data_IF_131356488223
#
_entry.id   IF_131356488223
#
_cell.length_a   1.000
_cell.length_b   1.000
_cell.length_c   1.000
_cell.angle_alpha   90.00
_cell.angle_beta   90.00
_cell.angle_gamma   90.00
#
_symmetry.space_group_name_H-M   'P 1'
#
loop_
_entity.id
_entity.type
_entity.pdbx_description
1 polymer ?
#
# COMPACT_ATOMS: atom_id res chain seq x y z
N UNK A 1 1.53 4.97 10.88
CA UNK A 1 0.55 3.80 10.97
C UNK A 1 -0.01 3.08 9.92
N UNK A 2 0.19 4.16 8.37
CA UNK A 2 -0.07 3.88 7.15
C UNK A 2 0.69 2.80 6.37
N UNK A 3 1.94 2.36 6.53
CA UNK A 3 2.92 1.27 6.44
C UNK A 3 2.72 0.40 7.34
N UNK A 4 2.06 0.50 8.51
CA UNK A 4 1.71 -1.16 9.47
C UNK A 4 0.47 -1.47 8.42
N UNK A 5 -0.49 -0.72 8.33
CA UNK A 5 -1.64 -1.08 7.91
C UNK A 5 -1.58 -1.49 6.02
N UNK A 6 -1.00 -0.65 5.58
CA UNK A 6 -1.03 -1.24 4.26
C UNK A 6 0.16 -2.45 4.05
N UNK A 7 0.82 -2.89 5.01
CA UNK A 7 1.52 -4.14 4.82
C UNK A 7 0.68 -5.32 5.48
N UNK A 8 -0.04 -4.76 6.42
CA UNK A 8 -1.01 -6.39 6.78
C UNK A 8 -2.47 -6.50 5.61
N UNK A 9 -2.73 -5.31 5.13
CA UNK A 9 -3.60 -5.35 3.94
C UNK A 9 -3.12 -5.92 2.74
N UNK A 10 -2.26 -5.74 2.52
CA UNK A 10 -1.44 -6.18 1.39
C UNK A 10 -0.94 -7.89 1.23
N UNK A 11 -0.72 -7.98 2.82
CA UNK A 11 -0.28 -9.93 2.98
C UNK A 11 -1.92 -10.39 3.16
N UNK A 12 -2.65 -9.72 3.79
CA UNK A 12 -4.25 -10.51 3.09
C UNK A 12 -4.68 -10.45 2.00
N UNK A 13 -4.33 -9.40 1.38
CA UNK A 13 -4.77 -9.46 -0.32
C UNK A 13 -4.01 -10.29 -1.28
N UNK A 14 -2.74 -10.07 -0.78
CA UNK A 14 -2.07 -11.46 -1.52
C UNK A 14 -2.50 -13.09 -1.07
N UNK A 15 -2.76 -13.36 0.15
CA UNK A 15 -3.44 -14.91 0.25
C UNK A 15 -5.04 -14.90 -0.36
N UNK A 16 -5.52 -14.08 -0.57
CA UNK A 16 -6.70 -14.29 -1.09
C UNK A 16 -6.48 -14.18 -2.31
N UNK A 17 -5.57 -13.53 -3.20
CA UNK A 17 -4.93 -14.10 -4.68
C UNK A 17 -4.73 -15.56 -5.03
N UNK A 18 -3.74 -15.68 -4.11
CA UNK A 18 -3.02 -17.10 -4.32
C UNK A 18 -4.09 -18.03 -3.94
N UNK A 19 -4.93 -17.77 -2.95
CA UNK A 19 -6.27 -19.39 -2.77
C UNK A 19 -6.86 -19.35 -3.46
N UNK A 20 -7.34 -18.08 -4.02
CA UNK A 20 -8.67 -17.95 -5.10
C UNK A 20 -8.15 -18.38 -6.26
N UNK A 21 -7.19 -18.18 -7.02
CA UNK A 21 -6.44 -18.84 -8.27
C UNK A 21 -6.37 -20.50 -8.36
N UNK A 22 -6.18 -21.05 -7.00
CA UNK A 22 -7.05 -22.45 -6.98
C UNK A 22 -7.88 -23.21 -6.29
N UNK A 23 -8.72 -22.65 -5.60
CA UNK A 23 -10.02 -22.55 -5.14
C UNK A 23 -11.38 -21.83 -5.96
N UNK A 24 -11.13 -21.06 -6.25
CA UNK A 24 -11.92 -19.90 -7.17
C UNK A 24 -12.50 -18.41 -6.57
N UNK A 25 -12.91 -17.68 -7.21
CA UNK A 25 -13.09 -16.36 -7.20
C UNK A 25 -14.02 -16.28 -5.69
N UNK A 26 -13.34 -15.34 -4.97
CA UNK A 26 -14.66 -15.15 -3.75
C UNK A 26 -14.49 -16.03 -2.43
N UNK A 27 -13.95 -17.29 -2.54
CA UNK A 27 -14.09 -17.91 -1.72
C UNK A 27 -12.92 -17.99 -0.53
N UNK A 28 -11.86 -16.94 -0.14
CA UNK A 28 -10.91 -16.22 0.81
C UNK A 28 -11.77 -16.08 1.77
N UNK A 29 -11.73 -16.84 2.94
CA UNK A 29 -12.95 -16.63 4.14
C UNK A 29 -12.14 -16.16 4.99
N UNK A 30 -11.03 -15.92 5.44
CA UNK A 30 -10.07 -15.09 6.35
C UNK A 30 -9.70 -13.41 6.48
N UNK A 31 -9.41 -13.64 7.64
CA UNK A 31 -9.11 -11.45 7.73
C UNK A 31 -8.17 -11.18 8.42
N UNK A 32 -7.42 -10.64 8.42
CA UNK A 32 -6.55 -10.04 9.48
C UNK A 32 -7.33 -9.92 11.15
N UNK A 33 -6.83 -10.45 11.81
CA UNK A 33 -7.57 -10.08 13.21
C UNK A 33 -7.31 -8.57 13.46
N UNK A 34 -8.42 -8.40 14.17
CA UNK A 34 -8.65 -6.63 14.16
C UNK A 34 -7.74 -6.21 15.40
N UNK A 35 -7.59 -6.64 16.14
CA UNK A 35 -6.06 -6.37 17.51
C UNK A 35 -4.73 -6.32 16.62
N UNK A 36 -4.66 -7.17 15.53
CA UNK A 36 -2.92 -6.84 15.01
C UNK A 36 -2.59 -6.08 14.28
N UNK A 37 -3.16 -5.12 14.03
CA UNK A 37 -2.42 -3.86 13.78
C UNK A 37 -1.56 -2.59 14.84
N UNK A 38 -2.14 -3.35 16.62
CA UNK A 38 -1.75 -2.89 17.36
C UNK A 38 -0.56 -3.66 18.43
N UNK A 39 -0.56 -5.05 17.95
CA UNK A 39 0.44 -5.63 18.16
C UNK A 39 1.61 -5.43 17.49
N UNK A 40 1.64 -5.11 16.44
CA UNK A 40 2.18 -4.80 14.96
C UNK A 40 2.59 -3.24 15.19
N UNK A 41 2.29 -2.30 15.36
CA UNK A 41 2.62 -1.16 16.20
C UNK A 41 3.21 -1.42 17.09
N UNK A 42 3.01 -1.82 18.26
CA UNK A 42 3.74 -2.35 20.04
C UNK A 42 5.06 -2.81 19.26
N UNK A 43 5.45 -3.82 18.62
CA UNK A 43 6.08 -4.54 18.33
C UNK A 43 7.34 -3.61 17.59
N UNK A 44 7.03 -3.14 16.36
CA UNK A 44 7.44 -2.38 15.56
C UNK A 44 7.69 -0.52 16.61
N UNK A 45 7.53 -0.08 17.63
CA UNK A 45 7.94 0.30 18.03
C UNK A 45 8.81 0.22 19.37
N UNK A 46 8.93 -0.97 20.35
CA UNK A 46 9.94 -1.67 20.65
C UNK A 46 10.97 -2.23 19.89
N UNK A 47 11.21 -2.29 18.49
CA UNK A 47 12.08 -2.38 17.61
C UNK A 47 13.12 -1.00 17.05
N UNK A 48 12.54 -0.06 17.20
CA UNK A 48 12.39 1.39 16.70
C UNK A 48 12.19 1.52 15.34
N UNK A 49 11.59 0.83 15.27
CA UNK A 49 10.75 0.62 13.50
C UNK A 49 10.12 1.88 13.06
N UNK A 50 8.58 1.80 14.30
CA UNK A 50 8.06 2.75 14.12
C UNK A 50 7.86 3.91 15.14
N UNK A 51 7.61 5.65 14.88
CA UNK A 51 7.74 6.66 15.82
C UNK A 51 6.51 7.14 15.92
N UNK A 52 5.95 7.50 17.23
CA UNK A 52 4.81 8.66 16.96
C UNK A 52 5.32 10.28 16.25
N UNK A 53 4.35 10.29 15.47
CA UNK A 53 4.58 11.53 14.76
C UNK A 53 5.38 11.32 13.63
N UNK A 54 6.44 10.20 13.37
CA UNK A 54 7.53 9.99 11.94
C UNK A 54 7.08 8.98 11.31
N UNK A 55 6.22 8.07 11.60
CA UNK A 55 5.62 6.97 10.67
C UNK A 55 6.57 5.69 11.36
N UNK A 56 6.72 4.89 10.28
CA UNK A 56 7.65 3.57 9.99
C UNK A 56 7.94 3.24 8.64
N UNK A 57 9.36 2.63 8.75
CA UNK A 57 9.85 1.91 7.12
C UNK A 57 8.93 0.99 6.86
N UNK A 58 8.34 1.20 5.50
CA UNK A 58 7.82 -0.22 5.18
C UNK A 58 8.37 -1.21 4.80
N UNK A 59 9.96 -1.29 4.43
CA UNK A 59 11.04 -2.64 4.32
C UNK A 59 10.71 -3.33 5.84
N UNK A 60 11.15 -2.79 7.01
CA UNK A 60 11.64 -2.76 8.34
C UNK A 60 9.94 -2.95 8.70
N UNK A 61 8.89 -2.79 8.82
CA UNK A 61 7.88 -3.04 9.01
C UNK A 61 7.26 -4.84 7.98
N UNK A 62 7.99 -4.82 6.72
CA UNK A 62 8.04 -6.26 6.23
C UNK A 62 8.67 -7.19 6.95
N UNK A 63 9.38 -6.97 7.25
CA UNK A 63 10.86 -7.65 8.39
C UNK A 63 10.12 -7.89 8.79
N UNK A 64 9.49 -7.62 10.18
CA UNK A 64 8.69 -7.54 11.62
C UNK A 64 7.79 -8.75 11.13
N UNK A 65 6.88 -8.46 10.38
CA UNK A 65 6.05 -9.54 9.72
C UNK A 65 6.33 -10.64 9.67
N UNK A 66 7.09 -10.99 8.51
CA UNK A 66 8.61 -12.21 8.39
C UNK A 66 8.64 -12.70 9.86
N UNK A 67 9.28 -11.90 10.85
CA UNK A 67 9.88 -12.26 11.99
C UNK A 67 8.83 -12.80 12.85
N UNK A 68 7.32 -12.41 12.47
CA UNK A 68 6.39 -13.30 13.56
C UNK A 68 5.55 -14.28 12.60
N UNK A 69 6.44 -14.73 11.21
CA UNK A 69 5.44 -15.62 10.58
C UNK A 69 4.61 -15.41 9.75
N UNK A 70 4.25 -14.06 9.82
CA UNK A 70 2.96 -13.41 8.85
C UNK A 70 2.10 -12.80 9.71
N UNK A 71 0.82 -12.43 9.59
CA UNK A 71 -0.06 -11.88 9.60
C UNK A 71 -1.17 -12.87 10.69
N UNK A 72 -1.66 -12.53 11.79
CA UNK A 72 -2.56 -13.16 12.60
C UNK A 72 -4.03 -13.07 11.98
N UNK A 73 -4.34 -14.39 12.08
CA UNK A 73 -6.30 -14.37 11.10
C UNK A 73 -6.93 -14.43 12.34
N UNK A 74 -8.23 -13.84 12.44
CA UNK A 74 -9.21 -13.49 12.82
C UNK A 74 -9.80 -15.40 13.46
N UNK A 75 -9.24 -15.81 14.48
CA UNK A 75 -10.20 -17.14 14.63
C UNK A 75 -9.95 -17.55 16.20
N UNK A 76 -10.83 -18.30 16.50
CA UNK A 76 -10.86 -19.00 17.96
C UNK A 76 -10.53 -19.67 18.37
N UNK A 77 -10.12 -20.59 17.92
CA UNK A 77 -9.47 -22.11 18.36
C UNK A 77 -7.77 -22.28 18.49
N UNK A 78 -7.26 -21.83 17.11
CA UNK A 78 -5.54 -21.67 17.00
C UNK A 78 -5.53 -20.15 16.55
N UNK A 79 -4.05 -19.75 16.86
CA UNK A 79 -3.56 -18.35 15.98
C UNK A 79 -2.89 -18.50 15.20
N UNK A 80 -3.33 -19.14 13.86
CA UNK A 80 -3.14 -18.70 12.66
C UNK A 80 -2.94 -17.66 12.28
N UNK A 81 -1.43 -18.15 11.31
CA UNK A 81 -1.24 -16.62 10.47
C UNK A 81 -0.94 -17.12 9.02
N UNK A 82 -1.60 -15.41 8.61
CA UNK A 82 -1.13 -15.41 7.08
C UNK A 82 0.30 -15.40 6.45
N UNK A 83 1.30 -16.89 6.25
CA UNK A 83 2.60 -16.09 5.89
C UNK A 83 3.37 -15.32 5.18
N UNK A 84 3.95 -14.51 5.57
CA UNK A 84 4.69 -13.81 4.56
C UNK A 84 6.11 -14.21 4.29
N UNK A 85 6.53 -14.64 2.69
CA UNK A 85 7.60 -15.58 3.21
C UNK A 85 8.59 -14.91 2.59
N UNK A 86 8.57 -13.77 1.89
CA UNK A 86 9.52 -12.62 1.36
C UNK A 86 9.32 -11.23 0.87
N UNK A 87 9.82 -10.22 0.90
CA UNK A 87 9.40 -8.78 0.06
C UNK A 87 10.45 -8.87 -1.05
N UNK A 88 10.34 -7.90 -2.20
CA UNK A 88 11.21 -6.86 -2.84
C UNK A 88 11.02 -5.60 -3.04
N UNK A 89 11.88 -4.52 -3.07
CA UNK A 89 11.27 -2.93 -3.47
C UNK A 89 11.79 -2.90 -4.66
N UNK A 90 11.08 -2.15 -5.39
CA UNK A 90 11.38 -1.28 -6.67
C UNK A 90 11.39 0.40 -6.36
N UNK A 91 12.47 0.75 -6.83
CA UNK A 91 12.74 2.03 -6.62
C UNK A 91 13.60 2.67 -7.50
N UNK A 92 13.18 3.74 -7.99
CA UNK A 92 13.48 4.50 -8.85
C UNK A 92 12.54 4.46 -10.24
N UNK A 93 13.50 5.80 -11.24
CA UNK A 93 12.17 5.85 -12.38
C UNK A 93 12.45 5.01 -13.38
N UNK A 94 13.84 4.14 -13.19
CA UNK A 94 13.87 3.10 -14.68
C UNK A 94 12.87 1.47 -13.65
N UNK A 95 12.73 1.51 -12.59
CA UNK A 95 12.15 0.51 -12.01
C UNK A 95 10.42 0.57 -12.10
N UNK A 96 10.23 2.01 -11.92
CA UNK A 96 8.68 2.65 -11.41
C UNK A 96 7.96 2.67 -12.97
N UNK A 97 8.66 2.26 -13.90
CA UNK A 97 7.84 2.47 -15.46
C UNK A 97 6.58 1.90 -15.23
N UNK A 98 5.38 2.83 -16.29
CA UNK A 98 4.07 2.10 -16.19
C UNK A 98 4.12 0.52 -16.46
N UNK A 99 5.30 -0.38 -17.70
CA UNK A 99 4.87 -1.09 -17.98
C UNK A 99 5.32 -2.64 -16.90
N UNK A 100 6.50 -1.63 -16.54
CA UNK A 100 6.99 -2.14 -14.99
C UNK A 100 5.65 -2.24 -14.04
N UNK A 101 5.56 -1.46 -13.41
CA UNK A 101 4.88 -1.61 -12.23
C UNK A 101 3.21 -2.16 -13.09
N UNK A 102 2.55 -2.25 -14.15
CA UNK A 102 1.78 -3.39 -14.56
C UNK A 102 1.85 -4.43 -13.70
N UNK A 103 2.99 -5.02 -14.45
CA UNK A 103 3.65 -6.14 -14.91
C UNK A 103 3.89 -7.00 -12.44
N UNK A 104 4.15 -5.80 -12.08
CA UNK A 104 4.00 -5.38 -10.62
C UNK A 104 2.73 -5.67 -10.31
N UNK A 105 1.86 -4.82 -10.61
CA UNK A 105 0.36 -5.42 -9.81
C UNK A 105 -0.74 -6.88 -10.16
N UNK A 106 0.35 -7.02 -11.92
CA UNK A 106 -0.65 -8.68 -11.86
C UNK A 106 0.18 -9.43 -11.67
N UNK A 107 1.07 -9.34 -10.57
CA UNK A 107 1.65 -10.65 -9.96
C UNK A 107 0.76 -10.06 -8.26
N UNK A 108 -0.36 -9.71 -8.24
CA UNK A 108 -0.94 -9.20 -7.20
C UNK A 108 -0.96 -8.02 -6.46
N UNK A 109 -1.57 -8.59 -5.37
CA UNK A 109 -1.56 -6.36 -4.14
C UNK A 109 -0.28 -6.36 -3.66
N UNK A 110 0.30 -5.20 -3.72
CA UNK A 110 1.69 -4.73 -3.15
C UNK A 110 1.23 -3.69 -2.68
N UNK A 111 2.52 -3.01 -1.60
CA UNK A 111 2.56 -2.25 -1.21
C UNK A 111 3.01 -0.98 -2.06
N UNK A 112 2.32 0.37 -2.05
CA UNK A 112 2.62 1.39 -2.68
C UNK A 112 3.41 2.46 -1.52
N UNK A 113 4.54 3.26 -2.41
CA UNK A 113 4.48 4.55 -1.51
C UNK A 113 4.57 5.73 -2.01
N UNK A 114 4.07 6.36 -2.02
CA UNK A 114 4.03 8.20 -2.40
C UNK A 114 4.04 9.32 -1.39
N UNK A 115 4.26 10.25 -1.91
CA UNK A 115 4.01 11.58 -1.24
C UNK A 115 3.33 12.58 -1.58
N UNK A 116 2.30 13.15 -0.21
CA UNK A 116 1.05 13.25 0.18
C UNK A 116 1.27 14.58 0.34
N UNK A 117 0.13 15.64 0.27
CA UNK A 117 -0.19 16.80 1.03
C UNK A 117 -1.65 17.35 1.31
N UNK A 118 -2.22 17.85 1.99
CA UNK A 118 -4.04 18.21 2.35
C UNK A 118 -4.53 17.84 1.10
N UNK A 119 -4.46 18.13 0.00
CA UNK A 119 -5.39 17.80 -0.97
C UNK A 119 -5.99 16.07 -1.42
N UNK A 120 -4.64 15.90 -1.33
CA UNK A 120 -4.52 14.06 -1.31
C UNK A 120 -5.78 13.44 -0.37
N UNK A 121 -6.44 14.09 0.78
CA UNK A 121 -8.04 13.72 1.23
C UNK A 121 -9.45 13.96 0.63
N UNK A 122 -8.73 15.02 -1.20
CA UNK A 122 -10.21 15.07 -1.48
C UNK A 122 -10.11 14.19 -2.53
N UNK A 123 -9.61 13.05 -2.75
CA UNK A 123 -9.60 11.95 -3.74
C UNK A 123 -10.14 11.05 -3.34
N UNK A 124 -11.45 10.43 -3.75
CA UNK A 124 -12.06 9.59 -2.94
C UNK A 124 -12.78 8.80 -4.61
N UNK A 125 -12.82 7.47 -5.33
CA UNK A 125 -13.42 6.86 -6.35
C UNK A 125 -14.77 6.68 -6.16
N UNK A 126 -15.06 6.35 -4.65
CA UNK A 126 -16.55 6.75 -4.29
C UNK A 126 -17.36 7.73 -4.48
N UNK A 127 -16.70 8.88 -4.36
CA UNK A 127 -17.60 10.34 -4.06
C UNK A 127 -16.91 11.13 -5.93
N UNK A 128 -16.06 11.02 -6.49
CA UNK A 128 -15.82 11.22 -7.73
C UNK A 128 -16.05 10.83 -9.23
N UNK A 129 -16.96 9.64 -8.95
CA UNK A 129 -17.72 8.95 -10.61
C UNK A 129 -15.97 8.43 -10.91
N UNK A 130 -14.99 7.98 -10.32
CA UNK A 130 -13.83 7.13 -10.69
C UNK A 130 -12.90 8.21 -11.22
N UNK A 131 -13.17 9.57 -12.15
CA UNK A 131 -12.44 10.42 -12.81
C UNK A 131 -11.46 10.81 -12.31
N UNK A 132 -11.21 11.28 -11.03
CA UNK A 132 -10.44 12.39 -10.24
C UNK A 132 -8.88 11.61 -9.59
N UNK A 133 -7.90 11.71 -10.92
CA UNK A 133 -6.31 11.29 -10.36
C UNK A 133 -5.88 12.43 -9.43
N UNK A 134 -5.02 11.33 -8.52
CA UNK A 134 -4.13 11.93 -7.71
C UNK A 134 -2.91 12.46 -8.68
N UNK A 135 -2.14 13.63 -8.94
CA UNK A 135 -1.03 14.33 -9.58
C UNK A 135 -0.06 14.56 -8.43
N UNK A 136 0.05 13.92 -7.62
CA UNK A 136 0.47 14.86 -6.24
C UNK A 136 1.42 16.17 -6.21
N UNK A 137 2.58 15.74 -5.37
CA UNK A 137 2.91 17.24 -5.24
C UNK A 137 3.96 16.93 -4.81
N UNK A 138 5.09 15.58 -4.86
CA UNK A 138 6.46 15.08 -4.36
C UNK A 138 6.78 14.21 -5.55
N UNK A 139 6.68 14.74 -6.51
CA UNK A 139 7.53 13.18 -7.45
C UNK A 139 9.22 13.53 -7.40
N UNK A 140 9.79 14.77 -7.48
CA UNK A 140 11.35 15.43 -6.75
C UNK A 140 11.26 16.14 -5.36
N UNK A 141 12.49 16.20 -5.41
CA UNK A 141 12.79 16.70 -3.96
C UNK A 141 12.42 18.05 -3.79
N UNK A 142 12.91 19.32 -5.07
CA UNK A 142 12.01 20.35 -5.41
C UNK A 142 10.84 20.54 -5.05
N UNK A 143 9.85 19.45 -5.48
CA UNK A 143 8.10 19.83 -5.09
C UNK A 143 8.17 18.97 -3.57
N UNK A 144 8.89 18.26 -3.03
CA UNK A 144 8.69 18.28 -1.73
C UNK A 144 9.12 18.85 -0.69
N UNK A 145 10.05 20.27 -1.34
CA UNK A 145 10.28 20.92 -0.36
C UNK A 145 9.34 22.22 -0.47
N UNK A 146 9.19 22.13 -1.84
CA UNK A 146 7.71 23.47 -2.08
C UNK A 146 6.23 22.87 -1.45
N UNK A 147 6.02 21.57 -1.78
CA UNK A 147 4.84 21.11 -0.58
C UNK A 147 4.96 21.65 0.60
N UNK A 148 6.28 21.39 1.44
CA UNK A 148 6.75 21.53 2.63
C UNK A 148 6.35 22.99 2.98
N UNK A 149 6.86 24.13 2.26
CA UNK A 149 6.47 25.26 2.60
C UNK A 149 5.26 25.52 2.58
N UNK A 150 4.58 25.57 1.56
CA UNK A 150 2.71 26.09 1.76
C UNK A 150 2.35 24.94 2.30
N UNK A 151 2.34 23.92 3.28
CA UNK A 151 1.16 23.48 3.72
C UNK A 151 1.82 22.74 5.29
N UNK A 152 2.96 22.90 4.88
CA UNK A 152 4.24 22.40 6.99
C UNK A 152 4.29 21.23 6.47
N UNK A 153 4.97 21.12 7.54
CA UNK A 153 5.65 19.51 7.57
C UNK A 153 4.68 18.50 8.56
N UNK A 154 4.05 18.85 8.68
CA UNK A 154 3.14 18.35 10.00
C UNK A 154 1.45 17.81 8.76
N UNK A 155 1.30 18.19 7.87
CA UNK A 155 0.75 18.36 6.82
C UNK A 155 1.12 17.23 5.32
N UNK A 156 2.42 17.30 5.12
CA UNK A 156 2.95 16.28 4.07
C UNK A 156 4.12 15.26 4.52
N UNK A 157 4.08 14.69 3.86
CA UNK A 157 5.05 13.52 4.37
C UNK A 157 4.60 12.26 3.29
N UNK A 158 5.78 11.25 3.36
CA UNK A 158 5.78 10.01 2.87
C UNK A 158 4.49 9.18 3.31
N UNK A 159 3.46 8.30 2.91
CA UNK A 159 2.50 7.72 3.25
C UNK A 159 2.48 6.09 1.96
N UNK A 160 2.58 5.28 3.14
CA UNK A 160 2.04 4.00 2.10
C UNK A 160 0.62 3.38 2.35
N UNK A 161 0.43 3.04 1.05
CA UNK A 161 -1.16 2.34 0.27
C UNK A 161 -1.08 1.29 -0.24
N UNK A 162 -2.47 0.41 -0.50
CA UNK A 162 -2.17 -1.03 -0.79
C UNK A 162 -2.44 -0.42 -2.57
N UNK A 163 -1.40 -1.28 -3.64
CA UNK A 163 -1.86 -1.29 -5.20
C UNK A 163 -2.18 -2.42 -5.01
N UNK A 164 -3.46 -2.45 -6.00
CA UNK A 164 -4.07 -3.41 -5.95
C UNK A 164 -4.82 -3.70 -7.85
N UNK A 165 -4.98 -2.24 -8.47
CA UNK A 165 -5.39 -2.35 -9.60
C UNK A 165 -4.67 -1.21 -10.73
N UNK A 166 -4.98 -0.92 -12.30
CA UNK A 166 -4.53 -0.21 -13.05
C UNK A 166 -5.13 -0.11 -13.82
N UNK A 167 -4.71 1.45 -14.60
CA UNK A 167 -5.62 1.58 -16.03
C UNK A 167 -4.88 2.45 -16.64
N UNK A 168 -4.86 2.52 -17.72
CA UNK A 168 -4.36 3.36 -19.03
C UNK A 168 -5.53 4.77 -18.97
N UNK A 169 -4.70 5.88 -18.84
CA UNK A 169 -5.88 6.56 -18.74
C UNK A 169 -5.12 8.00 -20.47
N UNK A 170 -6.09 8.44 -21.20
CA UNK A 170 -5.82 9.38 -21.67
C UNK A 170 -6.03 10.84 -21.32
N UNK A 171 -4.66 11.69 -21.38
CA UNK A 171 -5.46 13.12 -20.82
C UNK A 171 -5.60 14.02 -22.09
N UNK A 172 -6.06 14.90 -21.65
CA UNK A 172 -6.58 15.99 -22.50
C UNK A 172 -6.25 16.37 -23.40
N UNK A 173 -4.36 16.59 -23.20
CA UNK A 173 -3.84 16.61 -24.77
C UNK A 173 -3.32 15.35 -25.63
N UNK A 174 -4.31 13.95 -24.98
CA UNK A 174 -3.97 12.86 -25.87
C UNK A 174 -3.04 12.14 -25.49
N UNK A 175 -1.88 12.40 -24.90
CA UNK A 175 -0.85 11.77 -24.08
C UNK A 175 -1.71 10.59 -23.15
N UNK A 176 -1.01 9.32 -23.23
CA UNK A 176 -1.97 8.20 -22.00
C UNK A 176 -0.94 7.73 -20.70
N UNK A 177 -1.48 8.21 -19.80
CA UNK A 177 -0.25 7.96 -18.21
C UNK A 177 -1.63 6.66 -17.62
N UNK A 178 -0.59 5.68 -17.30
CA UNK A 178 -0.93 5.07 -16.28
C UNK A 178 -1.14 5.30 -14.57
N UNK A 179 -2.89 5.14 -14.14
CA UNK A 179 -3.27 5.52 -13.19
C UNK A 179 -3.21 4.02 -12.51
N UNK A 180 -2.67 4.04 -11.45
CA UNK A 180 -2.64 2.67 -10.18
C UNK A 180 -4.02 2.87 -9.15
N UNK A 181 -4.66 2.15 -9.08
CA UNK A 181 -6.08 1.96 -7.94
C UNK A 181 -5.31 1.53 -6.96
N UNK A 182 -5.38 2.90 -5.38
CA UNK A 182 -4.86 2.20 -4.32
C UNK A 182 -5.78 2.12 -3.44
N UNK A 183 -5.79 1.55 -2.19
CA UNK A 183 -6.19 1.22 -0.93
C UNK A 183 -5.71 1.84 0.20
N UNK A 184 -6.48 2.85 0.38
CA UNK A 184 -5.71 3.52 1.88
C UNK A 184 -6.35 3.47 3.10
N UNK A 185 -5.88 3.74 4.41
CA UNK A 185 -5.96 3.29 5.61
C UNK A 185 -6.85 3.95 6.31
N UNK A 186 -7.22 5.09 5.57
CA UNK A 186 -8.01 6.96 5.82
C UNK A 186 -9.58 6.03 7.26
N UNK A 187 -9.92 4.92 6.49
CA UNK A 187 -11.40 4.21 7.24
C UNK A 187 -10.99 2.88 7.20
N UNK A 188 -12.11 2.01 8.27
CA UNK A 188 -11.92 0.70 7.80
C UNK A 188 -11.85 -0.14 6.82
N UNK A 189 -12.48 0.18 5.21
CA UNK A 189 -12.67 0.09 3.89
C UNK A 189 -11.72 0.77 3.17
N UNK A 190 -11.37 1.36 3.85
CA UNK A 190 -10.02 2.71 2.86
C UNK A 190 -11.23 3.23 1.44
N UNK A 191 -10.70 5.16 1.73
CA UNK A 191 -11.24 5.39 0.24
C UNK A 191 -10.06 5.02 -0.20
N UNK A 192 -10.65 4.30 -1.67
CA UNK A 192 -10.24 4.25 -2.70
C UNK A 192 -9.87 5.54 -3.72
N UNK A 193 -8.30 5.31 -4.31
CA UNK A 193 -7.64 6.50 -5.13
C UNK A 193 -6.80 6.23 -6.44
N UNK A 194 -7.41 6.90 -7.45
CA UNK A 194 -6.55 6.27 -8.37
C UNK A 194 -5.22 7.70 -7.95
N UNK A 195 -3.98 7.00 -8.53
CA UNK A 195 -2.55 7.95 -8.44
C UNK A 195 -2.24 7.66 -9.48
N UNK A 196 -1.50 8.42 -10.05
CA UNK A 196 -0.95 8.69 -11.37
C UNK A 196 0.31 8.11 -10.76
N UNK A 197 0.59 7.02 -11.69
CA UNK A 197 2.08 6.04 -11.20
C UNK A 197 3.30 6.90 -11.24
N UNK A 198 3.58 7.96 -12.01
CA UNK A 198 4.85 8.91 -11.59
C UNK A 198 4.87 9.77 -10.18
N UNK A 199 3.77 9.30 -9.06
CA UNK A 199 3.47 10.15 -8.00
C UNK A 199 4.10 8.62 -6.74
N UNK A 200 4.20 7.53 -7.17
CA UNK A 200 4.79 6.24 -6.62
C UNK A 200 6.10 6.35 -6.94
N UNK A 201 7.53 6.59 -5.15
CA UNK A 201 8.63 6.71 -5.41
C UNK A 201 9.04 5.42 -4.48
N UNK A 202 8.06 4.20 -4.41
CA UNK A 202 8.19 2.85 -4.24
C UNK A 202 7.21 1.71 -4.58
N UNK A 203 7.63 0.60 -4.50
CA UNK A 203 6.59 -0.60 -4.56
C UNK A 203 7.57 -1.56 -3.59
N UNK A 204 6.63 -2.32 -3.17
CA UNK A 204 6.54 -3.40 -2.63
C UNK A 204 6.13 -4.65 -2.40
N UNK A 205 6.66 -5.50 -3.68
CA UNK A 205 6.01 -7.25 -3.61
C UNK A 205 5.99 -7.79 -3.18
N UNK A 206 5.15 -8.72 -2.72
CA UNK A 206 4.88 -10.02 -1.46
C UNK A 206 4.69 -11.16 -2.00
N UNK A 207 5.62 -12.01 -1.48
CA UNK A 207 5.45 -13.47 -1.61
C UNK A 207 4.83 -14.43 -0.54
N UNK A 208 4.10 -14.82 -0.28
CA UNK A 208 3.30 -15.89 0.31
C UNK A 208 3.65 -17.32 0.24
N UNK A 209 3.22 -18.10 1.24
CA UNK A 209 3.12 -19.31 1.46
C UNK A 209 1.66 -19.89 1.45
N UNK A 210 0.90 -20.97 0.56
CA UNK A 210 -0.47 -21.12 0.82
C UNK A 210 -0.71 -21.42 2.22
N UNK A 211 -1.62 -21.01 2.78
CA UNK A 211 -2.55 -21.26 3.95
C UNK A 211 -2.68 -23.06 4.03
N UNK A 212 -1.86 -23.78 4.80
CA UNK A 212 -1.75 -24.90 4.53
C UNK A 212 -3.67 -25.72 5.95
#
# INVERSE_FOLDING_TARGET
TCAIMACIVAVEGMHRKVYEASHGKGKFAWKAAEVWPEILRAMCKGQNIWKEGEGANTGRVLDEIIRLRGVGIASDEVPITMPLRAWEQHVGDELLTPERVAALLDQGPCVGRLWVCPWYYWFDTAKNNDDWIYRGCGRDKRLRDESRKLYGKKATGSHAVVCFGYRFCKTGNGEETMCVLVMDNHDNEGPQRWIDVEELDAIYTLSVDCLA
#
